data_IF_208722665545
#
_entry.id   IF_208722665545
#
_cell.length_a   1.000
_cell.length_b   1.000
_cell.length_c   1.000
_cell.angle_alpha   90.00
_cell.angle_beta   90.00
_cell.angle_gamma   90.00
#
_symmetry.space_group_name_H-M   'P 1'
#
loop_
_entity.id
_entity.type
_entity.pdbx_description
1 polymer ?
#
# COMPACT_ATOMS: atom_id res chain seq x y z
N UNK A 1 7.47 -20.62 -21.58
CA UNK A 1 8.24 -19.57 -20.40
C UNK A 1 9.41 -18.77 -20.74
N UNK A 2 9.03 -17.44 -20.72
CA UNK A 2 9.77 -16.23 -20.72
C UNK A 2 9.86 -15.46 -19.27
N UNK A 3 11.16 -15.31 -18.73
CA UNK A 3 10.80 -14.36 -17.40
C UNK A 3 10.74 -13.05 -17.49
N UNK A 4 9.75 -12.21 -16.96
CA UNK A 4 9.52 -10.92 -17.61
C UNK A 4 10.71 -9.81 -15.91
N UNK A 5 10.12 -10.63 -14.89
CA UNK A 5 10.88 -9.91 -13.84
C UNK A 5 11.13 -10.42 -12.68
N UNK A 6 12.27 -9.92 -11.78
CA UNK A 6 12.16 -10.57 -10.24
C UNK A 6 11.57 -9.59 -9.72
N UNK A 7 10.81 -10.07 -8.44
CA UNK A 7 10.15 -9.07 -7.30
C UNK A 7 10.55 -10.09 -5.99
N UNK A 8 9.57 -9.22 -4.86
CA UNK A 8 9.40 -9.57 -3.72
C UNK A 8 8.19 -10.01 -3.31
N UNK A 9 7.45 -10.60 -2.31
CA UNK A 9 6.87 -10.88 -1.75
C UNK A 9 6.39 -11.56 -0.61
N UNK A 10 5.50 -12.28 -0.23
CA UNK A 10 5.12 -12.76 1.17
C UNK A 10 5.19 -13.89 1.01
N UNK A 11 5.34 -14.95 2.18
CA UNK A 11 4.78 -16.22 2.58
C UNK A 11 3.59 -16.12 2.82
N UNK A 12 2.08 -16.78 2.01
CA UNK A 12 1.18 -16.99 2.68
C UNK A 12 0.73 -17.55 4.20
N UNK A 13 1.32 -18.65 4.45
CA UNK A 13 2.03 -18.83 6.32
C UNK A 13 1.97 -18.25 7.18
N UNK A 14 3.36 -18.02 6.50
CA UNK A 14 4.53 -17.46 7.43
C UNK A 14 4.97 -15.94 7.65
N UNK A 15 4.34 -15.36 6.46
CA UNK A 15 4.71 -13.41 6.41
C UNK A 15 5.66 -13.12 5.92
N UNK A 16 7.05 -14.20 6.23
CA UNK A 16 8.17 -13.94 5.71
C UNK A 16 8.29 -13.18 3.95
N UNK A 17 9.39 -12.53 3.91
CA UNK A 17 9.70 -11.86 2.68
C UNK A 17 10.29 -13.03 1.52
N UNK A 18 10.00 -13.13 0.46
CA UNK A 18 10.21 -13.69 -0.27
C UNK A 18 10.67 -13.41 -1.58
N UNK A 19 11.79 -13.83 -2.37
CA UNK A 19 12.19 -13.31 -3.59
C UNK A 19 11.24 -13.98 -4.78
N UNK A 20 10.42 -13.74 -5.87
CA UNK A 20 9.90 -14.46 -6.61
C UNK A 20 9.81 -13.84 -8.01
N UNK A 21 9.98 -15.08 -9.14
CA UNK A 21 9.67 -14.59 -10.35
C UNK A 21 8.70 -14.54 -11.05
N UNK A 22 8.23 -13.31 -11.59
CA UNK A 22 7.21 -13.33 -13.27
C UNK A 22 7.61 -13.65 -14.28
N UNK A 23 6.81 -14.41 -14.66
CA UNK A 23 7.19 -15.02 -16.42
C UNK A 23 6.22 -15.32 -16.89
N UNK A 24 6.09 -15.30 -18.15
CA UNK A 24 5.02 -15.55 -19.16
C UNK A 24 4.66 -16.74 -19.45
N UNK A 25 4.02 -17.41 -18.99
CA UNK A 25 3.52 -19.03 -20.15
C UNK A 25 2.04 -19.45 -20.61
N UNK A 26 1.98 -19.78 -21.69
CA UNK A 26 0.49 -19.78 -22.70
C UNK A 26 -0.01 -18.90 -22.62
N UNK A 27 0.15 -17.79 -22.63
CA UNK A 27 -0.24 -15.92 -22.71
C UNK A 27 -1.25 -16.13 -20.97
N UNK A 28 -0.26 -16.44 -20.18
CA UNK A 28 -0.83 -16.13 -18.98
C UNK A 28 0.26 -15.68 -17.96
N UNK A 29 0.61 -14.98 -17.21
CA UNK A 29 1.54 -14.55 -16.40
C UNK A 29 1.56 -15.01 -14.88
N UNK A 30 2.18 -15.68 -14.67
CA UNK A 30 2.66 -16.45 -13.33
C UNK A 30 3.68 -15.61 -12.68
N UNK A 31 3.39 -16.15 -10.99
CA UNK A 31 4.29 -15.64 -10.02
C UNK A 31 4.98 -17.10 -9.56
N UNK A 32 6.30 -17.26 -9.15
CA UNK A 32 6.17 -18.08 -8.55
C UNK A 32 7.56 -17.86 -7.62
N UNK A 33 7.14 -18.51 -6.23
CA UNK A 33 8.62 -18.35 -4.79
C UNK A 33 8.39 -19.14 -4.50
N UNK A 34 8.96 -19.91 -3.67
CA UNK A 34 9.34 -21.04 -2.77
C UNK A 34 9.96 -20.49 -1.21
N UNK A 35 9.44 -20.64 -0.30
CA UNK A 35 9.28 -20.76 1.37
C UNK A 35 10.18 -21.97 2.01
N UNK A 36 11.17 -22.06 2.58
CA UNK A 36 12.07 -22.74 2.92
C UNK A 36 11.26 -23.46 4.30
N UNK A 37 10.02 -23.58 4.19
CA UNK A 37 9.10 -23.94 5.53
C UNK A 37 8.10 -24.25 4.57
N UNK A 38 7.41 -23.82 4.25
CA UNK A 38 5.91 -24.07 3.65
C UNK A 38 6.02 -24.68 1.80
N UNK A 39 7.17 -24.31 1.40
CA UNK A 39 7.68 -25.31 -0.27
C UNK A 39 7.34 -24.22 -1.15
N UNK A 40 7.15 -24.79 -2.44
CA UNK A 40 6.83 -23.73 -3.73
C UNK A 40 5.62 -23.25 -3.91
N UNK A 41 5.03 -21.89 -4.21
CA UNK A 41 3.91 -21.61 -4.49
C UNK A 41 3.91 -20.91 -6.27
N UNK A 42 3.00 -21.40 -6.72
CA UNK A 42 3.29 -20.79 -8.08
C UNK A 42 1.72 -20.62 -8.55
N UNK A 43 1.34 -19.32 -8.92
CA UNK A 43 0.07 -18.79 -9.15
C UNK A 43 0.02 -17.86 -9.77
N UNK A 44 -1.52 -17.66 -10.66
CA UNK A 44 -1.70 -17.12 -11.87
C UNK A 44 -1.66 -15.79 -11.43
N UNK A 45 -0.61 -14.73 -11.66
CA UNK A 45 -0.68 -12.98 -11.39
C UNK A 45 -1.55 -12.32 -12.17
N UNK A 46 -1.31 -12.74 -13.48
CA UNK A 46 -2.59 -12.18 -14.48
C UNK A 46 -2.84 -13.33 -15.57
N UNK A 47 -4.08 -13.10 -16.15
CA UNK A 47 -4.92 -14.29 -16.57
C UNK A 47 -4.84 -14.23 -18.46
N UNK A 48 -3.86 -12.71 -18.58
CA UNK A 48 -3.86 -12.28 -20.08
C UNK A 48 -2.66 -11.64 -20.44
N UNK A 49 -1.57 -12.21 -21.38
CA UNK A 49 -0.57 -11.40 -21.30
C UNK A 49 -0.54 -10.01 -21.66
N UNK A 50 -1.09 -10.17 -22.61
CA UNK A 50 -1.47 -9.01 -23.49
C UNK A 50 -1.89 -7.42 -22.83
N UNK A 51 -3.08 -7.90 -21.57
CA UNK A 51 -3.35 -7.16 -20.71
C UNK A 51 -2.27 -6.73 -19.78
N UNK A 52 -1.83 -7.47 -19.61
CA UNK A 52 -0.62 -7.33 -18.75
C UNK A 52 0.64 -6.35 -19.39
N UNK A 53 0.69 -6.50 -20.37
CA UNK A 53 1.61 -5.67 -21.48
C UNK A 53 1.47 -4.32 -21.59
N UNK A 54 0.07 -4.24 -21.91
CA UNK A 54 -0.95 -3.21 -21.90
C UNK A 54 -0.63 -2.14 -20.84
N UNK A 55 -0.80 -2.99 -19.50
CA UNK A 55 -1.00 -2.16 -18.26
C UNK A 55 0.35 -1.82 -17.62
N UNK A 56 1.67 -2.59 -17.59
CA UNK A 56 2.78 -1.81 -17.79
C UNK A 56 3.28 -0.40 -18.42
N UNK A 57 2.51 -0.29 -19.81
CA UNK A 57 2.65 0.84 -20.41
C UNK A 57 2.22 1.87 -19.45
N UNK A 58 1.40 1.82 -18.40
CA UNK A 58 0.74 2.80 -17.55
C UNK A 58 1.29 2.85 -16.36
N UNK A 59 2.37 1.98 -16.33
CA UNK A 59 2.93 2.15 -14.85
C UNK A 59 4.02 3.37 -14.42
N UNK A 60 3.56 4.11 -13.92
CA UNK A 60 4.47 5.18 -13.22
C UNK A 60 4.92 4.78 -11.97
N UNK A 61 5.83 4.85 -11.33
CA UNK A 61 6.70 4.95 -10.12
C UNK A 61 6.91 6.45 -9.05
N UNK A 62 5.83 6.20 -8.16
CA UNK A 62 6.07 7.80 -8.12
C UNK A 62 7.50 7.88 -7.20
N UNK A 63 7.66 9.49 -6.81
CA UNK A 63 8.85 10.01 -6.51
C UNK A 63 9.19 9.87 -5.13
N UNK A 64 8.40 8.79 -4.40
CA UNK A 64 8.57 8.51 -2.87
C UNK A 64 8.11 10.31 -2.16
N UNK A 65 8.11 10.40 -1.27
CA UNK A 65 7.91 11.64 -0.09
C UNK A 65 8.52 12.16 0.62
N UNK A 66 8.68 13.22 0.20
CA UNK A 66 9.91 14.60 1.12
C UNK A 66 9.69 14.74 2.46
N UNK A 67 8.62 14.14 3.23
CA UNK A 67 8.54 14.27 4.41
C UNK A 67 8.04 12.54 4.88
N UNK A 68 8.90 11.75 5.01
CA UNK A 68 8.64 10.84 5.68
C UNK A 68 8.11 10.56 7.02
N UNK A 69 7.06 10.07 7.81
CA UNK A 69 6.54 10.09 9.29
C UNK A 69 7.33 8.63 10.14
N UNK A 70 9.00 8.12 9.89
CA UNK A 70 9.40 6.87 9.90
C UNK A 70 10.58 6.68 9.56
N UNK A 71 11.14 6.04 9.84
CA UNK A 71 12.93 5.59 9.76
C UNK A 71 12.51 4.40 8.86
N UNK A 72 13.87 3.93 8.05
CA UNK A 72 13.82 2.31 7.51
C UNK A 72 14.87 1.70 8.34
N UNK A 73 14.33 0.61 9.04
CA UNK A 73 14.79 -0.19 10.25
C UNK A 73 15.14 -1.57 9.38
N UNK A 74 13.85 -2.27 9.42
CA UNK A 74 13.61 -3.47 9.03
C UNK A 74 13.68 -3.62 7.65
N UNK A 75 13.04 -2.95 6.61
CA UNK A 75 12.12 -2.84 5.17
C UNK A 75 11.14 -2.98 5.13
N UNK A 76 11.01 -2.58 3.91
CA UNK A 76 9.24 -3.40 3.29
C UNK A 76 9.41 -4.76 3.41
N UNK A 77 8.11 -5.34 4.00
CA UNK A 77 6.90 -4.47 4.88
C UNK A 77 7.19 -3.91 6.07
N UNK A 78 7.78 -4.30 6.69
CA UNK A 78 7.92 -4.36 8.41
C UNK A 78 8.04 -2.25 9.01
N UNK A 79 8.23 -1.56 8.08
CA UNK A 79 8.86 -0.52 8.38
C UNK A 79 7.47 0.60 7.60
N UNK A 80 6.62 -0.26 6.74
CA UNK A 80 5.47 -0.16 6.02
C UNK A 80 4.27 1.20 6.59
N UNK A 81 4.24 2.31 6.15
CA UNK A 81 3.90 3.36 6.88
C UNK A 81 4.15 4.92 5.06
N UNK A 82 4.16 5.94 5.94
CA UNK A 82 4.77 7.01 5.39
C UNK A 82 6.20 7.20 5.64
N UNK A 83 6.79 5.70 5.39
CA UNK A 83 8.19 5.36 5.70
C UNK A 83 9.03 6.29 4.27
N UNK A 84 10.80 6.61 4.16
CA UNK A 84 11.29 7.02 3.04
C UNK A 84 11.48 6.08 1.72
N UNK A 85 10.89 4.77 2.04
CA UNK A 85 11.05 3.51 0.50
C UNK A 85 9.37 3.93 0.24
N UNK A 86 8.21 4.84 0.70
CA UNK A 86 7.12 4.97 -0.26
C UNK A 86 6.77 5.40 -1.07
N UNK A 87 6.84 5.22 -2.46
CA UNK A 87 7.22 5.63 -3.50
C UNK A 87 5.69 6.29 -3.72
N UNK A 88 4.89 6.61 -3.19
CA UNK A 88 3.11 6.57 -3.39
C UNK A 88 2.94 8.12 -2.35
N UNK A 89 2.68 9.28 -3.27
CA UNK A 89 1.67 10.09 -2.32
C UNK A 89 0.38 10.12 -1.69
N UNK A 90 -0.18 10.82 -0.62
CA UNK A 90 -1.39 10.65 -0.29
C UNK A 90 -2.42 11.02 -1.71
N UNK A 91 -3.00 10.26 -2.00
CA UNK A 91 -4.20 9.95 -3.48
C UNK A 91 -5.55 10.38 -2.77
N UNK A 92 -6.00 10.08 -1.25
CA UNK A 92 -6.91 11.08 -0.62
C UNK A 92 -6.48 11.13 0.75
N UNK A 93 -7.07 11.92 1.19
CA UNK A 93 -7.22 11.92 2.86
C UNK A 93 -8.50 12.13 3.58
N UNK A 94 -8.65 11.52 4.56
CA UNK A 94 -9.56 11.09 4.83
C UNK A 94 -9.40 12.30 6.31
N UNK A 95 -10.48 12.99 6.99
CA UNK A 95 -9.93 14.06 7.66
C UNK A 95 -11.48 13.57 9.08
N UNK A 96 -11.40 13.45 9.85
CA UNK A 96 -12.83 12.99 10.91
C UNK A 96 -12.43 14.61 11.80
N UNK A 97 -13.19 15.79 10.98
CA UNK A 97 -13.18 17.05 12.96
C UNK A 97 -14.08 16.84 13.38
N UNK A 98 -14.54 15.37 13.78
CA UNK A 98 -15.46 15.02 15.27
C UNK A 98 -15.69 13.70 14.78
N UNK A 99 -16.13 12.87 16.12
CA UNK A 99 -16.72 11.83 16.38
C UNK A 99 -17.78 11.77 16.60
N UNK A 100 -18.73 12.98 16.92
CA UNK A 100 -20.49 13.41 17.28
C UNK A 100 -21.05 12.23 16.95
N UNK A 101 -21.34 11.66 15.93
CA UNK A 101 -22.15 10.67 14.83
C UNK A 101 -22.52 9.72 16.23
N UNK A 102 -23.87 10.21 16.02
CA UNK A 102 -24.83 9.25 17.26
C UNK A 102 -25.43 8.00 16.43
N UNK A 103 -25.17 7.75 15.47
CA UNK A 103 -25.55 6.32 14.40
C UNK A 103 -24.85 5.13 15.06
N UNK A 104 -25.32 3.78 14.97
CA UNK A 104 -24.81 2.72 15.24
C UNK A 104 -24.90 1.63 14.06
N UNK A 105 -24.65 2.76 13.04
CA UNK A 105 -24.04 1.80 11.87
C UNK A 105 -23.97 0.48 11.57
N UNK A 106 -24.35 -0.83 11.46
CA UNK A 106 -23.07 -2.17 10.99
C UNK A 106 -22.17 -1.67 9.60
N UNK A 107 -22.29 -0.96 9.11
CA UNK A 107 -21.08 -0.59 8.29
C UNK A 107 -20.26 1.10 8.50
N UNK A 108 -20.38 1.07 9.51
CA UNK A 108 -19.96 2.63 10.04
C UNK A 108 -17.74 2.55 9.87
N UNK A 109 -17.39 3.00 8.82
CA UNK A 109 -16.10 2.98 8.44
C UNK A 109 -15.71 3.97 9.62
N UNK A 110 -16.14 4.85 10.09
CA UNK A 110 -15.66 5.87 10.77
C UNK A 110 -15.94 5.40 12.55
N UNK A 111 -16.65 4.32 12.61
CA UNK A 111 -16.27 3.79 14.04
C UNK A 111 -16.86 4.54 15.14
N UNK A 112 -17.41 5.83 15.05
CA UNK A 112 -17.95 6.96 15.86
C UNK A 112 -17.95 6.66 17.27
N UNK A 113 -18.84 5.88 17.34
CA UNK A 113 -19.75 5.41 18.50
C UNK A 113 -18.40 4.59 19.47
N UNK A 114 -17.42 4.12 18.88
CA UNK A 114 -16.29 3.62 19.75
C UNK A 114 -15.68 4.30 20.38
N UNK A 115 -15.35 5.10 20.12
CA UNK A 115 -14.02 6.13 20.88
C UNK A 115 -13.81 6.70 22.04
N UNK A 116 -15.33 6.46 23.05
CA UNK A 116 -15.39 6.20 24.09
C UNK A 116 -15.52 7.56 25.04
N UNK A 117 -14.81 8.91 23.78
CA UNK A 117 -14.54 10.10 24.20
C UNK A 117 -15.27 10.91 23.41
N UNK A 118 -15.56 12.36 22.93
CA UNK A 118 -15.43 13.01 22.42
C UNK A 118 -14.79 13.88 21.70
N UNK A 119 -14.32 14.22 20.80
CA UNK A 119 -12.89 14.71 19.86
C UNK A 119 -14.06 15.94 19.24
N UNK A 120 -13.59 17.26 19.94
CA UNK A 120 -13.62 18.39 19.88
C UNK A 120 -12.45 18.94 19.41
N UNK A 121 -12.31 19.75 18.16
CA UNK A 121 -10.97 21.07 17.91
C UNK A 121 -11.01 22.14 18.45
N UNK A 122 -10.27 22.38 19.36
CA UNK A 122 -10.16 23.73 19.65
C UNK A 122 -10.01 25.11 18.76
N UNK A 123 -9.76 24.86 17.31
CA UNK A 123 -9.67 25.83 16.20
C UNK A 123 -9.49 24.88 15.07
N UNK A 124 -10.04 25.14 14.00
CA UNK A 124 -10.82 24.62 12.70
C UNK A 124 -9.21 24.45 12.21
N UNK A 125 -8.65 24.98 12.23
CA UNK A 125 -6.58 24.71 11.14
C UNK A 125 -6.00 23.46 12.38
N UNK A 126 -6.40 22.78 13.61
CA UNK A 126 -5.22 22.05 14.13
C UNK A 126 -4.80 20.98 13.10
N UNK A 127 -5.73 20.60 12.19
CA UNK A 127 -5.26 19.43 11.54
C UNK A 127 -4.87 19.41 10.48
N UNK A 128 -5.03 20.71 9.36
CA UNK A 128 -5.05 21.25 8.20
C UNK A 128 -3.21 21.17 7.64
N UNK A 129 -2.39 21.60 8.80
CA UNK A 129 -0.79 21.55 8.82
C UNK A 129 -0.09 20.52 8.41
N UNK A 130 -0.60 19.30 8.81
CA UNK A 130 -0.28 17.92 8.73
C UNK A 130 -0.06 17.44 7.19
N UNK A 131 -1.31 17.65 6.62
CA UNK A 131 -1.24 17.03 5.31
C UNK A 131 -0.62 17.92 3.80
N UNK A 132 -0.45 19.05 4.46
CA UNK A 132 0.47 19.90 3.39
C UNK A 132 1.61 19.98 3.67
N UNK A 133 2.30 18.83 3.89
CA UNK A 133 3.37 18.17 3.82
C UNK A 133 3.54 17.13 3.33
N UNK A 134 2.95 16.36 2.63
CA UNK A 134 2.65 15.18 2.37
C UNK A 134 2.67 15.36 0.65
N UNK A 135 2.51 16.13 -0.21
CA UNK A 135 3.10 16.62 -1.71
C UNK A 135 4.80 16.46 -1.38
N UNK A 136 5.18 16.19 -2.72
CA UNK A 136 6.95 16.23 -3.39
C UNK A 136 6.55 18.02 -3.93
N UNK A 137 7.18 18.43 -3.99
CA UNK A 137 7.38 19.93 -4.18
C UNK A 137 7.44 20.19 -6.17
N UNK A 138 7.67 18.97 -6.45
CA UNK A 138 7.35 18.56 -8.05
C UNK A 138 6.11 18.31 -8.38
N UNK A 139 4.84 18.75 -8.29
CA UNK A 139 3.60 18.33 -8.57
C UNK A 139 2.83 19.61 -7.73
N UNK A 140 3.40 20.82 -7.58
CA UNK A 140 2.92 21.90 -6.63
C UNK A 140 2.85 23.14 -7.88
#
# INVERSE_FOLDING_TARGET
>A
MQVIKETKTICPECLKVLDATIFEEDNKVYIEKECTEHGKYREIYWSDYEQYQRAETLRAEGTGLDNPRTETKLGCPYDCGICPEHKSHTGLAIIDITNRCNLTCPVCFANAAAAGYVYEPTSFCEGLPRIRRSRSSEWA
#
